data_IF_230573566863
#
_entry.id   IF_230573566863
#
_cell.length_a   1.000
_cell.length_b   1.000
_cell.length_c   1.000
_cell.angle_alpha   90.00
_cell.angle_beta   90.00
_cell.angle_gamma   90.00
#
_symmetry.space_group_name_H-M   'P 1'
#
loop_
_entity.id
_entity.type
_entity.pdbx_description
1 polymer ?
#
# COMPACT_ATOMS: atom_id res chain seq x y z
N UNK A 1 9.46 5.11 -19.10
CA UNK A 1 8.24 5.14 -18.38
C UNK A 1 8.53 5.22 -16.78
N UNK A 2 8.32 5.82 -16.01
CA UNK A 2 8.69 6.14 -14.64
C UNK A 2 7.50 5.49 -13.40
N UNK A 3 8.23 5.19 -12.58
CA UNK A 3 7.48 4.36 -11.41
C UNK A 3 7.40 5.48 -10.13
N UNK A 4 5.89 5.84 -9.78
CA UNK A 4 5.46 6.20 -9.07
C UNK A 4 5.67 6.03 -7.58
N UNK A 5 6.22 5.84 -6.40
CA UNK A 5 6.89 5.33 -5.27
C UNK A 5 6.29 6.49 -4.62
N UNK A 6 5.35 6.24 -3.51
CA UNK A 6 5.11 6.29 -2.28
C UNK A 6 5.89 5.48 -0.96
N UNK A 7 6.72 6.82 -0.10
CA UNK A 7 7.86 5.94 1.33
C UNK A 7 7.19 6.52 2.00
N UNK A 8 6.30 6.09 3.36
CA UNK A 8 5.69 6.24 4.50
C UNK A 8 4.40 6.59 5.01
N UNK A 9 4.20 6.00 5.69
CA UNK A 9 2.56 5.65 6.10
C UNK A 9 1.35 4.96 5.20
N UNK A 10 2.28 4.27 4.52
CA UNK A 10 1.39 3.02 4.25
C UNK A 10 0.76 1.90 4.69
N UNK A 11 -0.28 2.36 4.68
CA UNK A 11 -1.30 0.76 5.43
C UNK A 11 -2.64 0.74 4.23
N UNK A 12 -3.58 -0.55 5.18
CA UNK A 12 -4.75 -0.69 3.83
C UNK A 12 -5.66 0.64 4.47
N UNK A 13 -5.63 1.24 4.54
CA UNK A 13 -6.19 2.70 4.53
C UNK A 13 -5.79 3.63 3.77
N UNK A 14 -4.31 3.66 3.37
CA UNK A 14 -3.88 4.91 2.79
C UNK A 14 -3.50 4.50 1.36
N UNK A 15 -3.11 3.26 1.20
CA UNK A 15 -2.69 2.67 0.24
C UNK A 15 -3.93 2.80 -1.24
N UNK A 16 -4.82 2.30 -0.88
CA UNK A 16 -5.88 2.66 -1.85
C UNK A 16 -6.22 4.27 -2.44
N UNK A 17 -5.63 5.13 -1.69
CA UNK A 17 -5.78 6.80 -1.84
C UNK A 17 -4.71 7.23 -2.79
N UNK A 18 -3.31 5.93 -2.66
CA UNK A 18 -2.38 6.33 -3.26
C UNK A 18 -2.01 5.44 -4.31
N UNK A 19 -3.12 4.35 -4.58
CA UNK A 19 -3.19 4.28 -6.18
C UNK A 19 -4.09 4.60 -6.58
N UNK A 20 -5.23 5.69 -6.28
CA UNK A 20 -5.89 6.49 -6.76
C UNK A 20 -5.18 7.81 -7.49
N UNK A 21 -4.54 8.11 -6.47
CA UNK A 21 -3.63 9.25 -6.68
C UNK A 21 -2.54 8.63 -8.22
N UNK A 22 -2.02 8.10 -8.57
CA UNK A 22 -1.55 7.27 -9.54
C UNK A 22 -0.08 6.55 -8.88
N UNK A 23 0.09 6.58 -7.63
CA UNK A 23 1.56 5.48 -7.00
C UNK A 23 0.88 4.08 -7.75
N UNK A 24 1.99 3.36 -8.36
CA UNK A 24 2.24 2.50 -8.67
C UNK A 24 3.28 1.64 -7.98
N UNK A 25 3.81 2.17 -7.08
CA UNK A 25 4.83 0.99 -6.00
C UNK A 25 4.43 1.58 -4.93
N UNK A 26 4.31 0.61 -3.58
CA UNK A 26 3.99 1.11 -2.82
C UNK A 26 4.92 0.45 -1.32
N UNK A 27 5.64 1.41 -0.68
CA UNK A 27 6.97 1.11 0.21
C UNK A 27 6.16 1.06 1.86
N UNK A 28 6.02 0.18 2.51
CA UNK A 28 4.89 -0.36 3.85
C UNK A 28 5.97 -1.13 4.92
N UNK A 29 6.74 -0.26 5.18
CA UNK A 29 7.71 -0.76 6.21
C UNK A 29 6.42 -0.90 8.01
N UNK A 30 6.73 -0.22 8.45
CA UNK A 30 6.01 -0.65 10.49
C UNK A 30 4.32 -1.57 9.76
N UNK A 31 3.73 -1.10 8.80
CA UNK A 31 2.89 -1.60 8.45
C UNK A 31 2.75 -3.24 8.45
N UNK A 32 4.00 -3.58 7.51
CA UNK A 32 4.36 -5.12 7.59
C UNK A 32 5.41 -5.81 8.41
N UNK A 33 5.96 -4.86 9.19
CA UNK A 33 7.12 -5.58 10.08
C UNK A 33 6.84 -5.52 11.55
N UNK A 34 5.83 -4.72 11.59
CA UNK A 34 5.21 -4.49 13.47
C UNK A 34 4.06 -5.91 13.42
N UNK A 35 3.53 -5.83 12.78
CA UNK A 35 2.57 -7.07 12.34
C UNK A 35 2.58 -8.23 13.04
N UNK A 36 1.70 -9.22 13.92
CA UNK A 36 1.86 -10.24 14.44
C UNK A 36 1.86 -11.43 13.04
N UNK A 37 1.40 -10.54 12.00
CA UNK A 37 0.81 -11.53 10.21
C UNK A 37 1.34 -10.86 9.49
N UNK A 38 2.72 -10.62 9.48
CA UNK A 38 3.21 -9.77 8.18
C UNK A 38 2.53 -10.18 6.80
N UNK A 39 2.98 -11.66 6.46
CA UNK A 39 2.67 -12.18 5.32
C UNK A 39 1.19 -11.73 5.01
N UNK A 40 0.21 -11.70 6.02
CA UNK A 40 -1.79 -10.94 5.28
C UNK A 40 -1.39 -9.67 4.92
N UNK A 41 -0.74 -8.95 6.08
CA UNK A 41 -0.39 -7.45 5.79
C UNK A 41 -0.15 -7.10 3.93
N UNK A 42 1.13 -8.38 3.94
CA UNK A 42 1.69 -7.92 2.49
C UNK A 42 0.33 -8.34 1.55
N UNK A 43 -0.47 -9.58 1.40
CA UNK A 43 -1.57 -9.94 0.55
C UNK A 43 -3.01 -8.89 0.75
N UNK A 44 -3.23 -7.84 2.14
CA UNK A 44 -4.00 -6.79 1.54
C UNK A 44 -3.19 -5.79 0.97
N UNK A 45 -2.01 -5.81 1.14
CA UNK A 45 -1.75 -4.58 0.19
C UNK A 45 -1.91 -4.55 -1.33
N UNK A 46 -1.19 -6.27 -1.68
CA UNK A 46 -1.26 -6.99 -3.01
C UNK A 46 -3.14 -6.63 -3.92
N UNK A 47 -3.90 -6.65 -2.89
CA UNK A 47 -5.42 -6.73 -3.29
C UNK A 47 -6.30 -5.57 -3.25
N UNK A 48 -5.20 -4.30 -3.27
CA UNK A 48 -5.98 -3.27 -3.12
C UNK A 48 -6.70 -2.63 -4.02
N UNK A 49 -7.35 -2.48 -3.91
CA UNK A 49 -8.39 -1.70 -4.83
C UNK A 49 -8.54 -0.51 -4.39
N UNK A 50 -8.76 0.50 -5.99
CA UNK A 50 -8.69 1.91 -5.47
C UNK A 50 -10.54 2.27 -5.46
N UNK A 51 -10.00 3.20 -4.84
CA UNK A 51 -11.56 3.66 -4.19
C UNK A 51 -12.69 4.23 -5.34
N UNK A 52 -13.31 3.25 -5.80
CA UNK A 52 -14.46 3.50 -6.79
C UNK A 52 -15.20 5.17 -6.05
N UNK A 53 -14.88 6.06 -7.31
CA UNK A 53 -15.79 6.98 -7.03
C UNK A 53 -16.88 6.80 -6.43
#
# INVERSE_FOLDING_TARGET
ACHLEVDGGVDDKTAPLLVKAGANVLVAGTYVFRSTEPLKQIEKLKNIQPISQ
#
